data_IF_350595542527
#
_entry.id   IF_350595542527
#
_cell.length_a   1.000
_cell.length_b   1.000
_cell.length_c   1.000
_cell.angle_alpha   90.00
_cell.angle_beta   90.00
_cell.angle_gamma   90.00
#
_symmetry.space_group_name_H-M   'P 1'
#
loop_
_entity.id
_entity.type
_entity.pdbx_description
1 polymer ?
#
# COMPACT_ATOMS: atom_id res chain seq x y z
N UNK A 1 -21.45 -67.97 -13.18
CA UNK A 1 -20.65 -66.74 -13.25
C UNK A 1 -20.63 -65.63 -14.14
N UNK A 2 -21.53 -65.67 -14.95
CA UNK A 2 -21.58 -64.52 -16.13
C UNK A 2 -22.28 -63.36 -15.75
N UNK A 3 -23.30 -63.47 -14.66
CA UNK A 3 -24.16 -62.14 -13.81
C UNK A 3 -23.16 -61.46 -13.11
N UNK A 4 -22.07 -61.84 -12.16
CA UNK A 4 -21.68 -61.55 -11.19
C UNK A 4 -20.07 -60.49 -12.27
N UNK A 5 -19.62 -60.86 -13.34
CA UNK A 5 -19.03 -60.32 -13.70
C UNK A 5 -19.84 -58.83 -14.60
N UNK A 6 -20.97 -59.06 -14.47
CA UNK A 6 -21.65 -57.96 -15.25
C UNK A 6 -21.81 -56.81 -14.45
N UNK A 7 -22.20 -57.25 -13.21
CA UNK A 7 -22.53 -56.49 -11.97
C UNK A 7 -20.99 -55.61 -11.80
N UNK A 8 -19.54 -56.61 -12.10
CA UNK A 8 -18.49 -55.89 -11.27
C UNK A 8 -17.73 -54.88 -12.50
N UNK A 9 -18.47 -55.32 -13.47
CA UNK A 9 -18.08 -53.87 -14.57
C UNK A 9 -18.91 -52.51 -14.49
N UNK A 10 -20.57 -53.08 -13.76
CA UNK A 10 -21.04 -51.93 -13.86
C UNK A 10 -20.47 -51.09 -12.73
N UNK A 11 -20.15 -51.47 -11.63
CA UNK A 11 -19.63 -51.10 -10.24
C UNK A 11 -18.18 -49.91 -10.55
N UNK A 12 -17.33 -50.99 -11.95
CA UNK A 12 -16.15 -50.02 -12.00
C UNK A 12 -16.76 -49.28 -13.18
N UNK A 13 -17.64 -49.24 -13.92
CA UNK A 13 -17.75 -47.96 -14.53
C UNK A 13 -18.50 -47.09 -13.35
N UNK A 14 -19.25 -47.24 -12.58
CA UNK A 14 -19.64 -46.32 -11.97
C UNK A 14 -18.59 -45.46 -10.61
N UNK A 15 -18.01 -46.44 -10.57
CA UNK A 15 -16.63 -45.83 -9.58
C UNK A 15 -15.79 -44.81 -10.58
N UNK A 16 -15.71 -45.17 -11.78
CA UNK A 16 -14.80 -44.88 -13.02
C UNK A 16 -15.60 -42.64 -13.64
N UNK A 17 -17.58 -43.19 -13.63
CA UNK A 17 -17.88 -41.64 -13.46
C UNK A 17 -18.09 -41.19 -12.26
N UNK A 18 -17.40 -41.44 -11.18
CA UNK A 18 -17.63 -40.72 -9.58
C UNK A 18 -16.58 -39.94 -9.85
N UNK A 19 -15.17 -40.00 -9.84
CA UNK A 19 -13.82 -40.00 -10.05
C UNK A 19 -13.43 -38.57 -10.69
N UNK A 20 -14.14 -37.93 -11.48
CA UNK A 20 -13.55 -36.50 -12.00
C UNK A 20 -14.35 -35.48 -11.58
N UNK A 21 -14.71 -35.46 -10.14
CA UNK A 21 -15.10 -33.74 -10.16
C UNK A 21 -14.96 -33.74 -8.96
N UNK A 22 -13.63 -33.44 -9.13
CA UNK A 22 -12.78 -32.53 -7.29
C UNK A 22 -12.95 -31.43 -7.80
N UNK A 23 -14.04 -30.19 -7.12
CA UNK A 23 -13.71 -29.27 -6.77
C UNK A 23 -12.75 -28.97 -6.78
N UNK A 24 -12.44 -27.87 -7.59
CA UNK A 24 -11.28 -26.86 -8.17
C UNK A 24 -11.30 -26.07 -6.84
N UNK A 25 -10.04 -26.44 -6.37
CA UNK A 25 -9.39 -26.04 -5.20
C UNK A 25 -9.10 -24.37 -5.36
N UNK A 26 -8.43 -23.77 -4.53
CA UNK A 26 -8.06 -21.83 -4.57
C UNK A 26 -7.23 -22.13 -5.71
N UNK A 27 -7.62 -21.64 -6.42
CA UNK A 27 -6.49 -20.91 -7.92
C UNK A 27 -6.04 -19.86 -7.47
N UNK A 28 -4.45 -19.93 -7.09
CA UNK A 28 -4.26 -18.64 -7.59
C UNK A 28 -4.09 -17.86 -8.65
N UNK A 29 -4.17 -16.66 -8.82
CA UNK A 29 -4.07 -15.54 -9.86
C UNK A 29 -2.56 -16.22 -10.85
N UNK A 30 -2.76 -16.80 -12.00
CA UNK A 30 -1.77 -15.93 -12.69
C UNK A 30 -1.56 -15.07 -13.85
N UNK A 31 -0.71 -14.94 -14.40
CA UNK A 31 -0.53 -14.04 -15.30
C UNK A 31 -1.42 -14.07 -16.42
N UNK A 32 -2.29 -13.44 -17.06
CA UNK A 32 -3.23 -13.70 -18.34
C UNK A 32 -2.86 -13.64 -19.57
N UNK A 33 -1.29 -12.76 -19.35
CA UNK A 33 -0.49 -12.59 -21.11
C UNK A 33 -0.95 -11.54 -21.69
N UNK A 34 -1.79 -10.26 -20.97
CA UNK A 34 -1.42 -8.90 -21.55
C UNK A 34 -0.50 -8.00 -20.68
N UNK A 35 -0.25 -7.13 -21.72
CA UNK A 35 0.69 -6.49 -21.53
C UNK A 35 -0.02 -4.99 -20.78
N UNK A 36 0.21 -5.11 -19.43
CA UNK A 36 -0.53 -3.57 -18.69
C UNK A 36 0.54 -2.43 -18.38
N UNK A 37 1.85 -2.88 -18.24
CA UNK A 37 3.04 -1.91 -18.36
C UNK A 37 2.75 -0.67 -19.04
N UNK A 38 2.50 0.11 -18.58
CA UNK A 38 3.05 1.56 -19.14
C UNK A 38 4.26 1.99 -19.22
N UNK A 39 4.75 2.50 -20.52
CA UNK A 39 5.79 3.24 -20.88
C UNK A 39 5.80 4.60 -20.69
N UNK A 40 6.10 4.71 -19.55
CA UNK A 40 6.03 6.63 -18.84
C UNK A 40 7.06 7.20 -19.70
N UNK A 41 6.58 8.68 -19.87
CA UNK A 41 7.31 9.56 -20.45
C UNK A 41 6.57 10.89 -19.92
N UNK A 42 7.52 11.87 -20.45
CA UNK A 42 7.15 13.36 -20.32
C UNK A 42 5.72 13.66 -21.06
N UNK A 43 5.88 12.79 -22.07
CA UNK A 43 4.16 13.10 -22.86
C UNK A 43 3.04 12.67 -22.77
N UNK A 44 3.46 11.57 -21.76
CA UNK A 44 1.94 10.75 -21.28
C UNK A 44 1.74 10.55 -19.92
N UNK A 45 2.71 11.23 -18.90
CA UNK A 45 2.98 10.75 -17.55
C UNK A 45 1.93 11.28 -16.58
N UNK A 46 1.59 12.85 -17.31
CA UNK A 46 0.37 13.63 -16.68
C UNK A 46 -0.92 12.96 -16.51
N UNK A 47 -1.26 12.67 -18.04
CA UNK A 47 -2.57 11.99 -18.66
C UNK A 47 -3.02 10.66 -17.65
N UNK A 48 -1.59 9.86 -17.15
CA UNK A 48 -2.30 8.71 -16.74
C UNK A 48 -2.14 8.89 -15.17
N UNK A 49 -1.36 9.82 -14.80
CA UNK A 49 -1.41 10.33 -13.76
C UNK A 49 -2.90 10.95 -12.94
N UNK A 50 -3.65 11.32 -14.02
CA UNK A 50 -5.38 11.89 -14.06
C UNK A 50 -6.33 10.80 -14.03
N UNK A 51 -5.98 9.79 -14.86
CA UNK A 51 -6.87 8.66 -15.50
C UNK A 51 -6.61 7.35 -14.57
N UNK A 52 -5.96 7.31 -13.65
CA UNK A 52 -5.69 6.01 -12.52
C UNK A 52 -6.01 6.43 -11.26
N UNK A 53 -6.52 6.03 -10.32
CA UNK A 53 -6.94 6.55 -8.87
C UNK A 53 -5.75 6.77 -7.86
N UNK A 54 -4.84 5.46 -8.57
CA UNK A 54 -3.20 5.02 -7.89
C UNK A 54 -2.24 4.75 -9.49
N UNK A 55 -0.94 5.51 -9.41
CA UNK A 55 -0.63 5.13 -10.74
C UNK A 55 0.69 4.83 -9.70
N UNK A 56 1.51 2.97 -9.46
CA UNK A 56 2.32 2.74 -9.43
C UNK A 56 3.46 3.23 -10.61
N UNK A 57 4.77 3.14 -10.24
CA UNK A 57 5.59 3.52 -10.61
C UNK A 57 7.21 2.65 -10.74
N UNK A 58 7.70 2.25 -11.85
CA UNK A 58 8.84 1.70 -11.43
C UNK A 58 9.66 2.17 -12.19
N UNK A 59 11.16 2.90 -11.68
CA UNK A 59 12.10 3.73 -12.38
C UNK A 59 13.48 2.52 -12.63
N UNK A 60 13.60 2.28 -14.40
CA UNK A 60 14.85 1.57 -14.11
C UNK A 60 15.88 1.88 -14.85
N UNK A 61 16.19 1.31 -15.65
CA UNK A 61 17.64 1.70 -16.61
C UNK A 61 17.61 0.76 -17.39
N UNK A 62 18.46 1.20 -18.59
CA UNK A 62 18.91 0.14 -19.60
C UNK A 62 19.43 -0.69 -19.71
N UNK A 63 19.01 -2.23 -19.43
CA UNK A 63 19.48 -3.54 -18.73
C UNK A 63 20.13 -4.22 -20.47
N UNK A 64 21.70 -4.60 -20.10
CA UNK A 64 22.03 -5.29 -21.21
C UNK A 64 20.90 -6.36 -21.64
N UNK A 65 20.50 -6.83 -22.55
CA UNK A 65 20.12 -8.51 -22.90
C UNK A 65 21.07 -9.33 -23.14
N UNK A 66 22.49 -9.14 -22.97
CA UNK A 66 23.69 -10.23 -23.30
C UNK A 66 23.95 -10.61 -21.34
N UNK A 67 23.68 -9.90 -20.37
CA UNK A 67 23.94 -9.82 -19.29
C UNK A 67 22.16 -10.68 -18.63
N UNK A 68 22.55 -12.40 -18.89
CA UNK A 68 21.97 -12.99 -17.88
C UNK A 68 21.48 -12.83 -16.65
N UNK A 69 21.92 -12.29 -15.67
CA UNK A 69 21.64 -11.87 -14.56
C UNK A 69 20.45 -10.74 -14.75
N UNK A 70 20.80 -9.49 -14.91
CA UNK A 70 20.15 -8.56 -15.60
C UNK A 70 18.78 -8.70 -16.36
N UNK A 71 18.74 -9.51 -17.00
CA UNK A 71 17.70 -9.65 -17.95
C UNK A 71 16.58 -10.74 -17.22
N UNK A 72 17.56 -11.65 -16.46
CA UNK A 72 16.54 -12.68 -15.06
C UNK A 72 15.88 -11.93 -14.05
N UNK A 73 16.80 -10.80 -13.43
CA UNK A 73 15.84 -9.81 -12.73
C UNK A 73 14.52 -9.14 -13.02
N UNK A 74 14.82 -8.04 -14.23
CA UNK A 74 14.22 -7.79 -15.11
C UNK A 74 12.61 -8.49 -15.18
N UNK A 75 12.86 -9.90 -15.90
CA UNK A 75 11.98 -10.49 -15.88
C UNK A 75 11.14 -10.93 -14.80
N UNK A 76 11.70 -11.10 -13.68
CA UNK A 76 10.97 -11.35 -12.43
C UNK A 76 10.07 -9.96 -11.71
N UNK A 77 11.06 -8.90 -11.85
CA UNK A 77 9.87 -7.59 -11.86
C UNK A 77 8.97 -7.33 -12.58
N UNK A 78 9.51 -7.52 -13.61
CA UNK A 78 8.11 -7.49 -15.18
C UNK A 78 6.80 -8.65 -14.71
N UNK A 79 7.44 -9.60 -14.41
CA UNK A 79 6.45 -10.67 -13.97
C UNK A 79 5.54 -10.43 -12.51
N UNK A 80 6.34 -9.65 -11.61
CA UNK A 80 5.46 -9.15 -10.66
C UNK A 80 4.79 -7.87 -10.83
N UNK A 81 5.23 -7.14 -11.18
CA UNK A 81 4.40 -6.00 -11.44
C UNK A 81 3.16 -6.16 -12.25
N UNK A 82 3.09 -6.97 -13.48
CA UNK A 82 2.42 -7.01 -14.34
C UNK A 82 1.06 -8.16 -13.48
N UNK A 83 1.52 -9.28 -13.04
CA UNK A 83 0.44 -9.86 -12.06
C UNK A 83 -0.40 -9.25 -10.81
N UNK A 84 0.46 -7.92 -10.07
CA UNK A 84 -0.13 -7.06 -9.36
C UNK A 84 -1.06 -5.67 -10.30
N UNK A 85 -1.11 -5.54 -11.25
CA UNK A 85 -1.30 -4.85 -12.17
C UNK A 85 -2.72 -5.39 -12.43
N UNK A 86 -2.68 -6.57 -13.00
CA UNK A 86 -3.69 -7.35 -13.02
C UNK A 86 -4.75 -7.63 -11.84
N UNK A 87 -4.17 -8.15 -11.03
CA UNK A 87 -5.17 -8.12 -9.57
C UNK A 87 -5.68 -7.18 -9.02
N UNK A 88 -5.15 -5.62 -9.32
CA UNK A 88 -5.96 -4.40 -9.17
C UNK A 88 -6.47 -3.63 -10.02
N UNK A 89 -6.51 -3.85 -11.33
CA UNK A 89 -7.24 -3.50 -12.69
C UNK A 89 -8.31 -2.77 -11.80
N UNK A 90 -9.73 -3.72 -11.21
CA UNK A 90 -10.43 -3.01 -11.11
C UNK A 90 -10.83 -1.72 -10.07
N UNK A 91 -9.73 -1.58 -9.75
CA UNK A 91 -9.46 -1.01 -7.96
C UNK A 91 -9.28 0.41 -8.81
N UNK A 92 -9.20 0.68 -9.61
CA UNK A 92 -8.68 1.76 -10.66
C UNK A 92 -6.87 2.25 -10.51
N UNK A 93 -6.10 0.92 -10.39
CA UNK A 93 -4.95 1.21 -10.05
C UNK A 93 -4.11 1.19 -11.67
N UNK A 94 -2.81 2.29 -11.73
CA UNK A 94 -2.51 2.05 -13.20
C UNK A 94 -0.77 1.47 -12.70
N UNK A 95 0.11 0.68 -13.52
CA UNK A 95 0.95 0.56 -13.55
C UNK A 95 1.65 0.74 -14.68
N UNK A 96 3.54 1.44 -14.34
CA UNK A 96 4.22 2.28 -15.10
C UNK A 96 5.68 1.62 -15.17
N UNK A 97 6.29 1.87 -16.01
CA UNK A 97 7.71 2.29 -16.00
C UNK A 97 8.12 3.37 -17.00
N UNK A 98 9.48 4.36 -16.14
CA UNK A 98 10.36 5.06 -16.40
C UNK A 98 11.44 4.73 -16.37
N UNK A 99 12.29 4.81 -17.86
CA UNK A 99 13.48 4.62 -17.86
C UNK A 99 14.19 6.10 -17.78
N UNK A 100 15.25 5.59 -16.69
CA UNK A 100 15.72 6.95 -16.09
C UNK A 100 16.56 7.36 -16.42
N UNK A 101 17.20 6.85 -18.05
CA UNK A 101 18.44 7.34 -19.12
C UNK A 101 17.73 8.01 -20.44
N UNK A 102 16.33 7.41 -20.67
CA UNK A 102 15.81 7.50 -22.07
C UNK A 102 14.99 8.89 -21.98
N UNK A 103 14.62 9.08 -20.03
CA UNK A 103 13.53 9.74 -19.83
C UNK A 103 13.86 11.11 -19.07
N UNK A 104 15.12 11.06 -18.92
CA UNK A 104 15.83 12.25 -18.06
C UNK A 104 14.95 13.02 -17.63
N UNK A 105 14.27 14.03 -18.50
CA UNK A 105 13.45 14.93 -18.43
C UNK A 105 12.45 14.83 -17.29
N UNK A 106 12.05 13.48 -17.54
CA UNK A 106 10.49 13.29 -16.62
C UNK A 106 11.27 12.95 -14.84
N UNK A 107 12.52 12.10 -15.04
CA UNK A 107 12.80 11.88 -13.56
C UNK A 107 13.86 13.21 -13.25
N UNK A 108 14.08 13.76 -13.82
CA UNK A 108 14.55 14.87 -13.21
C UNK A 108 13.39 15.98 -12.70
N UNK A 109 12.65 15.62 -13.10
CA UNK A 109 11.16 16.26 -12.48
C UNK A 109 10.54 15.75 -11.68
N UNK A 110 10.81 14.46 -11.45
CA UNK A 110 9.94 13.79 -10.43
C UNK A 110 11.20 13.19 -9.59
N UNK A 111 12.27 14.46 -9.45
CA UNK A 111 13.09 14.13 -8.50
C UNK A 111 13.78 12.59 -8.15
N UNK A 112 13.72 11.79 -9.56
CA UNK A 112 13.96 10.05 -9.42
C UNK A 112 15.41 9.93 -10.22
N UNK A 113 16.42 9.40 -9.37
CA UNK A 113 17.28 8.93 -9.50
C UNK A 113 18.00 7.22 -9.54
N UNK A 114 17.25 6.76 -8.22
CA UNK A 114 17.41 5.59 -8.07
C UNK A 114 16.60 4.41 -9.12
N UNK A 115 17.59 3.27 -9.58
CA UNK A 115 17.01 2.86 -10.44
C UNK A 115 16.45 1.35 -9.61
N UNK A 116 15.46 0.40 -9.80
CA UNK A 116 14.63 -0.57 -9.07
C UNK A 116 13.70 0.23 -7.94
N UNK A 117 13.69 1.51 -7.91
CA UNK A 117 12.74 1.90 -6.70
C UNK A 117 10.98 2.13 -7.39
N UNK A 118 10.31 1.87 -6.46
CA UNK A 118 8.90 1.79 -6.98
C UNK A 118 8.36 2.67 -6.04
N UNK A 119 7.40 3.83 -6.41
CA UNK A 119 6.59 4.94 -6.20
C UNK A 119 5.78 4.27 -6.65
N UNK A 120 3.95 4.61 -5.58
CA UNK A 120 2.80 5.22 -5.79
C UNK A 120 2.37 6.53 -6.07
N UNK A 121 2.01 6.99 -6.84
CA UNK A 121 1.32 8.57 -6.62
C UNK A 121 -0.25 8.63 -6.41
N UNK A 122 -0.68 9.05 -5.58
CA UNK A 122 -2.39 8.39 -4.81
C UNK A 122 -2.29 10.33 -4.76
N UNK A 123 -3.57 11.24 -5.11
CA UNK A 123 -4.06 12.47 -4.42
C UNK A 123 -3.17 13.52 -4.76
N UNK A 124 -2.09 13.40 -5.26
CA UNK A 124 -0.90 14.34 -5.73
C UNK A 124 0.13 14.14 -4.46
N UNK A 125 0.18 13.12 -3.97
CA UNK A 125 1.06 13.06 -3.30
C UNK A 125 2.14 11.69 -3.84
N UNK A 126 3.64 10.89 -3.30
CA UNK A 126 4.37 10.07 -3.63
C UNK A 126 4.43 9.30 -2.46
N UNK A 127 4.29 8.12 -2.70
CA UNK A 127 4.95 7.36 -1.43
C UNK A 127 5.89 5.84 -2.18
N UNK A 128 6.58 5.83 -1.19
CA UNK A 128 8.20 5.16 -1.75
C UNK A 128 7.25 3.71 -1.44
N UNK A 129 7.87 2.26 -2.33
CA UNK A 129 7.18 1.35 -1.85
C UNK A 129 8.39 0.68 -1.47
N UNK A 130 8.86 0.06 0.11
CA UNK A 130 10.58 -0.08 0.13
C UNK A 130 10.39 -1.39 1.07
N UNK A 131 9.19 -2.68 0.24
CA UNK A 131 8.73 -3.59 0.80
C UNK A 131 9.42 -4.90 0.23
N UNK A 132 9.31 -5.91 0.56
CA UNK A 132 9.21 -7.48 -0.43
C UNK A 132 9.36 -7.32 -1.61
N UNK A 133 9.91 -7.43 -2.55
CA UNK A 133 9.52 -7.73 -3.52
C UNK A 133 8.75 -9.10 -4.30
N UNK A 134 7.62 -9.17 -3.55
CA UNK A 134 6.92 -10.22 -3.92
C UNK A 134 5.27 -9.48 -4.52
N UNK A 135 4.44 -10.08 -5.02
CA UNK A 135 3.36 -9.27 -6.00
C UNK A 135 2.05 -9.61 -4.84
N UNK A 136 2.61 -10.74 -4.34
CA UNK A 136 0.97 -10.42 -2.70
C UNK A 136 1.56 -8.93 -1.93
N UNK A 137 2.57 -8.85 -1.42
CA UNK A 137 2.99 -7.62 -0.63
C UNK A 137 2.76 -6.59 -0.96
N UNK A 138 3.36 -6.25 -2.56
CA UNK A 138 2.51 -5.14 -3.31
C UNK A 138 1.74 -5.11 -3.56
N UNK A 139 0.38 -6.09 -3.47
CA UNK A 139 -0.87 -6.28 -3.89
C UNK A 139 -1.15 -5.16 -2.29
N UNK A 140 -1.03 -5.51 -1.37
CA UNK A 140 -1.14 -5.30 0.11
C UNK A 140 -0.98 -4.26 0.18
N UNK A 141 0.09 -3.60 -0.09
CA UNK A 141 0.49 -1.84 -0.05
C UNK A 141 -0.55 -1.40 -0.93
N UNK A 142 -1.01 -1.51 -2.48
CA UNK A 142 -1.87 -0.56 -2.85
C UNK A 142 -3.72 -0.96 -2.49
N UNK A 143 -3.82 -1.61 -1.85
CA UNK A 143 -4.88 -1.67 -1.47
C UNK A 143 -4.51 -1.11 -0.25
N UNK A 144 -4.00 -0.94 0.70
CA UNK A 144 -4.21 -0.43 1.86
C UNK A 144 -3.48 1.15 1.44
N UNK A 145 -2.91 1.30 0.65
CA UNK A 145 -2.80 2.81 -0.03
C UNK A 145 -3.88 3.37 -0.52
N UNK A 146 -4.97 2.14 -1.35
CA UNK A 146 -6.37 3.04 -1.62
C UNK A 146 -7.35 3.62 -0.68
N UNK A 147 -7.33 2.72 0.68
CA UNK A 147 -8.54 3.21 1.57
C UNK A 147 -8.05 4.63 1.74
N UNK A 148 -9.00 5.03 2.70
CA UNK A 148 -8.83 6.61 3.19
C UNK A 148 -7.80 6.87 4.10
N UNK A 149 -7.19 7.77 4.23
CA UNK A 149 -5.70 7.52 5.08
C UNK A 149 -5.71 7.90 6.30
N UNK A 150 -6.83 7.91 6.66
CA UNK A 150 -7.38 8.78 8.10
C UNK A 150 -8.20 7.57 8.65
N UNK A 151 -8.14 6.91 10.05
CA UNK A 151 -9.26 6.05 10.79
C UNK A 151 -9.91 7.22 11.68
N UNK A 152 -11.18 6.73 11.57
CA UNK A 152 -11.92 7.58 12.88
C UNK A 152 -12.32 6.67 14.00
N UNK A 153 -12.22 7.56 14.98
CA UNK A 153 -12.43 6.64 16.20
C UNK A 153 -13.54 7.52 16.88
N UNK A 154 -14.98 6.51 16.96
CA UNK A 154 -16.17 7.15 17.14
C UNK A 154 -16.65 6.57 18.30
N UNK A 155 -16.18 5.12 19.17
CA UNK A 155 -16.47 4.12 20.09
C UNK A 155 -15.69 4.10 20.78
N UNK A 156 -15.90 3.49 21.80
CA UNK A 156 -14.83 2.92 23.26
C UNK A 156 -14.46 1.49 22.65
N UNK A 157 -14.57 0.68 21.73
CA UNK A 157 -14.28 -0.38 21.59
C UNK A 157 -12.85 0.19 20.76
N UNK A 158 -13.02 1.36 19.75
CA UNK A 158 -12.00 1.48 18.97
C UNK A 158 -11.10 2.30 19.32
N UNK A 159 -11.30 2.54 20.49
CA UNK A 159 -10.44 3.60 21.92
C UNK A 159 -9.32 2.32 22.52
N UNK A 160 -10.10 1.08 22.46
CA UNK A 160 -9.27 -0.25 22.96
C UNK A 160 -8.30 -0.80 21.95
N UNK A 161 -8.92 -0.69 20.69
CA UNK A 161 -8.31 -1.27 19.23
C UNK A 161 -6.81 -0.53 19.22
N UNK A 162 -7.67 1.07 18.90
CA UNK A 162 -5.92 2.17 19.15
C UNK A 162 -4.86 1.93 20.33
N UNK A 163 -5.38 1.05 21.57
CA UNK A 163 -4.58 1.34 22.67
C UNK A 163 -3.61 -0.05 22.38
N UNK A 164 -4.45 -0.93 21.65
CA UNK A 164 -3.78 -2.49 21.53
C UNK A 164 -2.96 -2.03 20.26
N UNK A 165 -3.04 -1.44 19.47
CA UNK A 165 -1.80 -1.14 18.34
C UNK A 165 -0.50 -0.95 18.85
N UNK A 166 0.44 -1.67 18.59
CA UNK A 166 1.63 -1.00 19.00
C UNK A 166 2.54 -0.55 17.76
N UNK A 167 2.34 -0.53 16.62
CA UNK A 167 2.51 0.35 15.45
C UNK A 167 3.03 1.75 15.07
N UNK A 168 3.43 2.38 14.80
CA UNK A 168 3.79 3.65 14.85
C UNK A 168 2.84 4.51 13.94
N UNK A 169 2.01 5.46 14.89
CA UNK A 169 0.50 6.04 14.11
C UNK A 169 0.81 8.16 14.79
N UNK A 170 -0.53 8.31 14.10
CA UNK A 170 -0.57 9.60 14.63
C UNK A 170 -1.90 9.62 15.00
N UNK A 171 -2.58 10.67 16.02
CA UNK A 171 -3.84 10.72 16.26
C UNK A 171 -3.73 12.43 16.22
N UNK A 172 -5.29 12.52 15.69
CA UNK A 172 -5.47 14.11 15.88
C UNK A 172 -7.00 14.20 16.52
N UNK A 173 -6.72 15.30 17.15
CA UNK A 173 -8.63 15.87 17.78
C UNK A 173 -8.89 17.08 17.10
N UNK A 174 -10.06 17.11 16.57
CA UNK A 174 -10.81 17.94 15.57
C UNK A 174 -11.98 18.16 16.07
N UNK A 175 -12.83 19.40 15.46
CA UNK A 175 -14.09 19.43 16.13
C UNK A 175 -14.95 19.01 15.02
N UNK A 176 -14.68 18.18 13.71
CA UNK A 176 -15.28 17.67 12.66
C UNK A 176 -14.61 17.03 11.87
N UNK A 177 -14.84 16.02 10.93
CA UNK A 177 -14.48 16.26 9.91
C UNK A 177 -14.47 16.98 8.62
N UNK A 178 -14.72 18.98 8.63
CA UNK A 178 -14.55 19.70 7.74
C UNK A 178 -14.17 20.73 8.53
N UNK A 179 -13.33 20.34 9.47
CA UNK A 179 -12.35 21.65 9.91
C UNK A 179 -11.33 21.72 9.16
N UNK A 180 -10.78 22.92 9.33
CA UNK A 180 -8.83 22.91 8.27
C UNK A 180 -7.93 22.68 8.93
N UNK A 181 -7.73 22.76 10.32
CA UNK A 181 -6.76 22.15 11.04
C UNK A 181 -6.98 20.22 10.74
N UNK A 182 -8.29 19.54 10.20
CA UNK A 182 -8.45 18.21 9.88
C UNK A 182 -8.18 18.05 8.25
N UNK A 183 -8.52 19.08 7.45
CA UNK A 183 -7.79 18.89 6.35
C UNK A 183 -6.30 18.75 5.89
N UNK A 184 -5.89 19.69 7.22
CA UNK A 184 -3.72 19.28 6.76
C UNK A 184 -3.51 18.38 7.53
N UNK A 185 -4.23 17.79 8.26
CA UNK A 185 -4.11 16.48 8.69
C UNK A 185 -4.21 15.59 7.67
N UNK A 186 -5.34 15.32 7.30
CA UNK A 186 -5.13 14.35 5.97
C UNK A 186 -4.68 14.06 4.79
N UNK A 187 -3.87 15.64 4.82
CA UNK A 187 -2.85 16.17 3.59
C UNK A 187 -1.69 15.30 4.08
N UNK A 188 -1.30 15.60 5.49
CA UNK A 188 -0.17 14.82 5.95
C UNK A 188 -0.17 13.47 5.98
N UNK A 189 -1.06 13.07 6.03
CA UNK A 189 -1.14 11.04 6.58
C UNK A 189 -1.11 10.77 4.68
N UNK A 190 -1.34 11.23 3.64
CA UNK A 190 -1.19 11.12 2.43
C UNK A 190 0.22 10.52 2.32
N UNK A 191 0.76 10.89 3.07
CA UNK A 191 3.06 11.12 2.46
C UNK A 191 3.23 9.53 3.70
N UNK A 192 2.29 9.03 3.96
CA UNK A 192 2.96 7.96 5.24
C UNK A 192 1.70 6.73 5.02
N UNK A 193 0.70 6.88 4.15
CA UNK A 193 0.05 5.67 4.59
C UNK A 193 0.70 4.89 2.93
N UNK A 194 0.35 3.15 3.61
CA UNK A 194 0.39 2.25 4.76
C UNK A 194 0.68 2.63 5.75
N UNK A 195 2.38 2.89 6.12
CA UNK A 195 3.53 2.03 6.83
C UNK A 195 2.76 3.06 8.08
N UNK A 196 2.15 4.07 7.86
CA UNK A 196 2.03 4.87 9.33
C UNK A 196 0.57 5.35 9.40
N UNK A 197 -0.03 4.42 10.37
CA UNK A 197 -1.44 5.04 10.43
C UNK A 197 -1.69 6.08 11.36
N UNK A 198 -2.77 6.76 10.26
CA UNK A 198 -3.25 8.18 10.90
C UNK A 198 -4.87 7.69 10.99
N UNK A 199 -5.08 8.52 12.65
CA UNK A 199 -6.27 8.48 13.23
C UNK A 199 -6.49 9.67 13.96
N UNK A 200 -8.25 9.79 13.64
CA UNK A 200 -9.05 10.76 14.23
C UNK A 200 -10.28 10.72 14.96
N UNK A 201 -10.17 12.15 16.33
CA UNK A 201 -11.62 11.74 17.12
C UNK A 201 -11.95 12.98 16.50
N UNK A 202 -13.21 13.19 16.68
CA UNK A 202 -14.26 14.43 16.69
C UNK A 202 -14.91 14.42 18.19
N UNK A 203 -15.31 13.38 19.24
CA UNK A 203 -15.65 13.61 20.10
C UNK A 203 -15.19 13.32 21.83
N UNK A 204 -15.59 14.92 22.41
CA UNK A 204 -14.61 15.30 23.40
C UNK A 204 -14.21 14.11 24.45
N UNK A 205 -14.91 13.20 24.67
CA UNK A 205 -14.82 12.32 25.92
C UNK A 205 -14.18 11.33 25.59
N UNK A 206 -14.29 10.62 23.99
CA UNK A 206 -13.17 9.74 23.46
C UNK A 206 -11.51 10.70 23.62
N UNK A 207 -11.79 11.55 23.22
CA UNK A 207 -10.49 12.30 22.94
C UNK A 207 -8.94 12.75 24.38
N UNK A 208 -10.58 12.67 25.40
CA UNK A 208 -9.80 12.85 26.89
C UNK A 208 -9.24 11.13 27.18
N UNK A 209 -10.02 9.91 26.87
CA UNK A 209 -9.81 8.96 27.07
C UNK A 209 -8.22 8.77 26.26
N UNK A 210 -7.97 9.16 25.01
CA UNK A 210 -6.86 9.20 24.42
C UNK A 210 -5.58 10.01 24.89
N UNK A 211 -5.72 10.92 26.10
CA UNK A 211 -5.07 11.48 26.11
C UNK A 211 -5.08 13.34 25.80
N UNK A 212 -5.90 13.47 24.53
CA UNK A 212 -6.00 14.08 23.90
C UNK A 212 -6.84 15.58 24.54
N UNK A 213 -6.45 16.75 25.37
CA UNK A 213 -7.06 17.50 26.08
C UNK A 213 -7.93 19.23 25.32
N UNK A 214 -7.25 19.21 23.92
CA UNK A 214 -6.96 20.32 23.39
C UNK A 214 -7.33 20.42 21.96
N UNK A 215 -8.34 20.69 21.80
CA UNK A 215 -8.76 20.96 20.42
C UNK A 215 -7.92 21.60 19.25
N UNK A 216 -7.26 20.64 17.83
CA UNK A 216 -6.57 20.86 16.89
C UNK A 216 -4.97 19.89 17.88
N UNK A 217 -5.20 19.33 19.11
CA UNK A 217 -4.34 18.50 19.47
C UNK A 217 -3.79 17.66 18.53
N UNK A 218 -2.74 17.27 18.40
CA UNK A 218 -2.39 15.85 17.42
C UNK A 218 -1.15 15.24 18.25
N UNK A 219 -1.05 14.11 18.31
CA UNK A 219 0.25 13.23 18.84
C UNK A 219 0.54 12.30 18.26
N UNK A 220 2.03 12.21 18.47
CA UNK A 220 2.42 10.73 17.71
C UNK A 220 2.95 9.88 18.54
N UNK A 221 2.69 8.42 18.37
CA UNK A 221 2.81 7.55 18.98
C UNK A 221 3.95 6.37 18.74
N UNK A 222 5.31 6.66 18.90
CA UNK A 222 6.55 5.84 18.78
C UNK A 222 5.80 4.41 18.62
N UNK A 223 6.85 2.73 18.46
CA UNK A 223 5.84 1.81 18.55
C UNK A 223 6.30 1.27 19.62
N UNK A 224 5.63 0.19 20.70
CA UNK A 224 5.54 -0.06 21.93
C UNK A 224 5.66 1.12 23.15
N UNK A 225 5.67 2.16 22.77
CA UNK A 225 5.74 3.26 23.96
C UNK A 225 4.08 3.73 24.29
N UNK A 226 4.37 3.59 25.61
CA UNK A 226 2.80 4.01 26.39
C UNK A 226 2.43 5.41 26.02
N UNK A 227 3.17 6.83 26.24
CA UNK A 227 3.21 8.06 26.18
C UNK A 227 3.30 8.00 25.12
N UNK A 228 2.48 9.36 24.12
CA UNK A 228 2.97 10.07 23.38
C UNK A 228 3.79 11.30 23.32
N UNK A 229 3.54 11.77 22.13
CA UNK A 229 4.52 12.86 21.84
C UNK A 229 3.63 13.88 21.43
N UNK A 230 3.56 15.19 22.21
CA UNK A 230 2.43 16.20 21.10
C UNK A 230 3.41 16.47 20.57
N UNK A 231 2.60 16.81 19.55
CA UNK A 231 3.34 17.64 18.01
C UNK A 231 3.28 19.45 18.11
N UNK A 232 4.51 20.00 18.56
CA UNK A 232 4.50 21.05 18.64
C UNK A 232 4.67 22.24 17.42
N UNK A 233 3.80 23.04 17.81
CA UNK A 233 3.15 24.03 16.72
C UNK A 233 2.69 25.22 16.86
N UNK A 234 1.92 26.06 16.64
CA UNK A 234 0.76 26.79 16.50
C UNK A 234 -0.17 26.08 16.02
N UNK A 235 -1.65 26.41 16.58
CA UNK A 235 -2.24 25.32 16.18
C UNK A 235 -3.70 26.36 15.83
N UNK A 236 -4.06 25.26 14.75
CA UNK A 236 -4.27 24.19 14.38
C UNK A 236 -3.05 24.21 13.32
N UNK A 237 -2.56 22.78 13.58
CA UNK A 237 -0.87 22.75 12.60
C UNK A 237 -1.35 22.74 11.41
N UNK A 238 -0.43 22.91 10.31
CA UNK A 238 -0.04 22.78 9.34
C UNK A 238 0.40 21.34 8.94
N UNK A 239 0.22 21.24 7.28
CA UNK A 239 0.62 19.77 6.71
C UNK A 239 1.95 19.45 7.10
N UNK A 240 2.85 20.73 6.65
CA UNK A 240 4.26 20.53 6.63
C UNK A 240 5.06 20.47 7.61
N UNK A 241 4.27 21.02 9.15
CA UNK A 241 4.51 20.21 10.37
C UNK A 241 4.39 19.19 10.78
N UNK A 242 3.22 18.18 10.47
CA UNK A 242 2.87 17.18 10.79
C UNK A 242 4.08 16.23 10.06
N UNK A 243 4.21 16.33 8.63
CA UNK A 243 5.39 15.75 7.77
C UNK A 243 6.35 15.62 8.13
N UNK A 244 7.19 16.92 8.40
CA UNK A 244 8.55 16.68 9.09
C UNK A 244 8.64 16.71 10.54
N UNK A 245 7.78 16.33 11.11
CA UNK A 245 7.80 15.66 12.72
C UNK A 245 7.38 14.23 12.33
N UNK A 246 6.68 13.75 11.62
CA UNK A 246 6.30 12.42 11.79
C UNK A 246 7.73 11.66 11.09
N UNK A 247 8.71 12.55 10.04
CA UNK A 247 9.69 11.80 9.20
C UNK A 247 10.89 11.93 9.88
N UNK A 248 10.94 13.20 10.77
CA UNK A 248 12.27 13.00 11.96
C UNK A 248 11.94 11.81 12.68
N UNK A 249 10.77 11.79 12.86
CA UNK A 249 10.70 10.63 14.36
C UNK A 249 10.10 9.04 14.04
N UNK A 250 9.95 8.95 12.55
CA UNK A 250 9.54 7.81 12.05
C UNK A 250 10.40 6.57 12.51
N UNK A 251 12.26 6.83 12.78
CA UNK A 251 12.65 5.78 13.32
C UNK A 251 12.63 5.42 14.43
N UNK A 252 12.18 4.35 15.27
CA UNK A 252 12.13 4.17 16.70
C UNK A 252 12.61 3.62 16.60
N UNK A 253 13.07 3.51 18.49
CA UNK A 253 13.63 2.88 19.50
C UNK A 253 13.70 1.46 18.93
N UNK A 254 12.25 0.69 19.02
CA UNK A 254 11.97 -0.53 18.89
C UNK A 254 11.09 -0.58 17.77
N UNK A 255 11.98 -1.43 16.40
CA UNK A 255 11.15 -1.54 14.98
C UNK A 255 10.81 -3.00 15.07
N UNK A 256 9.75 -3.23 14.58
CA UNK A 256 8.96 -4.58 13.74
C UNK A 256 9.81 -4.84 12.22
N UNK A 257 10.60 -5.40 12.25
CA UNK A 257 10.69 -5.56 10.33
C UNK A 257 9.27 -6.09 10.07
N UNK A 258 8.63 -5.66 9.10
CA UNK A 258 7.43 -6.47 8.21
C UNK A 258 7.88 -5.76 6.81
N UNK A 259 6.97 -6.75 5.99
CA UNK A 259 7.00 -6.83 4.62
C UNK A 259 6.99 -5.89 3.44
N UNK A 260 6.04 -5.11 4.10
CA UNK A 260 5.76 -3.82 3.43
C UNK A 260 6.92 -2.51 3.38
N UNK A 261 7.80 -2.59 4.70
CA UNK A 261 8.83 -1.73 4.55
C UNK A 261 9.97 -1.91 5.26
N UNK A 262 10.20 -3.49 4.89
CA UNK A 262 11.65 -3.96 5.60
C UNK A 262 13.31 -3.87 4.97
N UNK A 263 13.05 -2.77 3.69
CA UNK A 263 14.08 -2.07 3.51
C UNK A 263 14.54 -0.47 3.97
N UNK A 264 13.79 -0.29 4.79
CA UNK A 264 13.46 0.98 5.07
C UNK A 264 14.66 1.55 6.43
#
# INVERSE_FOLDING_TARGET
MEKIGFLLLLLVLAVTLTSVFGEKGLEFPSHDGKDRLINLSKKNFNRFLKKFDILVVYFTVPHDANDKYLAKQWQLTEEMLELAAQITEREGVGFGVVDLEKDKKLAEKLDKTEAGAIYAYKAGHSVEFDGQRSTDVLVEFVLELDEYPVEEINSKTEVQGFRRDESTKVIGYFESNTASGYDEFVDAAHDFQPVISFYAVFQKLLARQLGLTELNQVDFYEPYMKKSIVIPGETPLDNTVIEKFVQEHKRATLRKLRTMDMYE
#
